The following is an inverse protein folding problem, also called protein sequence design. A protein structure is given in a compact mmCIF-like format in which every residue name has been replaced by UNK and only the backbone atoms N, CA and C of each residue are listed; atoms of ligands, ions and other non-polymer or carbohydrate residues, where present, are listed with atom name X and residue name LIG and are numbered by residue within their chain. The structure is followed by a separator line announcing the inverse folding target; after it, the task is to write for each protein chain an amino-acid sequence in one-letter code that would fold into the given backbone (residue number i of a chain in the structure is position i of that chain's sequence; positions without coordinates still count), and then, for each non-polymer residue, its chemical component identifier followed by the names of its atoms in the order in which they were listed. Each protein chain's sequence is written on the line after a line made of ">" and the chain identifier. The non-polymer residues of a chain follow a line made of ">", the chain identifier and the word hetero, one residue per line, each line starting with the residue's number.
data_IF_670142803053
#
_entry.id   IF_670142803053
#
_cell.length_a   1.000
_cell.length_b   1.000
_cell.length_c   1.000
_cell.angle_alpha   90.00
_cell.angle_beta   90.00
_cell.angle_gamma   90.00
#
_symmetry.space_group_name_H-M   'P 1'
#
loop_
_entity.id
_entity.type
_entity.pdbx_description
1 polymer ?
#
# COMPACT_ATOMS: atom_id res chain seq x y z
N UNK A 1 -28.41 30.84 52.00
CA UNK A 1 -27.70 31.39 50.38
C UNK A 1 -27.30 30.19 49.22
N UNK A 2 -28.58 29.81 48.38
CA UNK A 2 -28.71 28.83 47.78
C UNK A 2 -28.30 28.95 46.01
N UNK A 3 -27.17 28.64 45.58
CA UNK A 3 -26.79 29.37 44.43
C UNK A 3 -27.50 28.01 43.47
N UNK A 4 -28.36 28.01 42.61
CA UNK A 4 -28.83 27.03 41.75
C UNK A 4 -28.07 27.17 40.15
N UNK A 5 -27.53 25.99 39.80
CA UNK A 5 -26.53 26.05 38.93
C UNK A 5 -27.27 25.41 37.81
N UNK A 6 -27.73 26.37 36.78
CA UNK A 6 -28.08 26.50 35.31
C UNK A 6 -27.17 25.56 34.48
N UNK A 7 -27.61 24.52 33.95
CA UNK A 7 -26.97 23.67 32.94
C UNK A 7 -27.63 24.12 31.98
N UNK A 8 -27.01 24.63 30.73
CA UNK A 8 -27.66 24.72 29.58
C UNK A 8 -26.65 23.88 28.87
N UNK A 9 -27.91 22.87 28.62
CA UNK A 9 -27.10 21.90 27.10
C UNK A 9 -27.64 22.59 26.13
N UNK A 10 -26.40 23.01 25.13
CA UNK A 10 -26.30 23.53 23.50
C UNK A 10 -26.48 22.23 22.70
N UNK A 11 -27.54 21.64 22.13
CA UNK A 11 -28.02 21.15 20.86
C UNK A 11 -26.91 21.61 19.84
N UNK A 12 -26.27 21.61 19.38
CA UNK A 12 -25.80 21.77 18.12
C UNK A 12 -26.66 20.99 16.56
N UNK A 13 -27.49 21.43 16.38
CA UNK A 13 -27.93 21.11 15.44
C UNK A 13 -27.03 21.30 14.19
N UNK A 14 -26.73 20.62 13.33
CA UNK A 14 -25.95 20.61 12.09
C UNK A 14 -27.10 20.91 10.92
N UNK A 15 -26.61 22.29 10.29
CA UNK A 15 -28.30 22.45 9.47
C UNK A 15 -27.39 22.05 7.88
N UNK A 16 -28.48 20.81 7.54
CA UNK A 16 -28.46 20.59 6.27
C UNK A 16 -28.37 21.70 5.28
N UNK A 17 -27.88 23.00 4.47
CA UNK A 17 -27.32 23.71 3.50
C UNK A 17 -26.64 23.08 2.26
N UNK A 18 -28.29 22.28 1.86
CA UNK A 18 -28.00 22.38 0.79
C UNK A 18 -28.62 23.36 -0.24
N UNK A 19 -28.29 24.38 -0.83
CA UNK A 19 -28.26 24.97 -2.15
C UNK A 19 -27.13 26.12 -2.37
N UNK A 20 -26.37 25.82 -2.94
CA UNK A 20 -25.13 26.77 -3.42
C UNK A 20 -25.77 26.12 -5.12
N UNK A 21 -25.47 26.61 -6.51
CA UNK A 21 -25.55 26.06 -7.36
C UNK A 21 -24.27 25.59 -7.91
N UNK A 22 -24.18 24.28 -7.64
CA UNK A 22 -22.77 23.92 -8.48
C UNK A 22 -22.61 23.73 -9.49
N UNK A 23 -22.12 25.05 -9.95
CA UNK A 23 -21.22 25.21 -11.24
C UNK A 23 -19.76 25.08 -11.39
N UNK A 24 -19.77 23.79 -11.60
CA UNK A 24 -18.66 23.16 -11.71
C UNK A 24 -18.00 21.61 -12.58
N UNK A 25 -17.67 21.22 -13.45
CA UNK A 25 -17.14 20.00 -14.73
C UNK A 25 -18.73 19.67 -14.99
N UNK A 26 -18.89 19.97 -16.48
CA UNK A 26 -19.50 18.91 -17.64
C UNK A 26 -18.33 17.92 -17.91
N UNK A 27 -18.95 16.87 -18.14
CA UNK A 27 -17.84 15.61 -19.05
C UNK A 27 -17.33 16.31 -19.90
N UNK A 28 -15.84 15.51 -20.05
CA UNK A 28 -15.10 15.87 -21.03
C UNK A 28 -15.95 15.11 -22.61
N UNK A 29 -15.35 15.83 -23.75
CA UNK A 29 -16.01 15.42 -24.70
C UNK A 29 -16.09 14.00 -24.66
N UNK A 30 -15.12 13.36 -24.02
CA UNK A 30 -14.94 11.65 -24.09
C UNK A 30 -15.50 11.02 -22.84
N UNK A 31 -16.34 11.04 -21.84
CA UNK A 31 -17.63 11.02 -21.69
C UNK A 31 -17.22 10.09 -20.01
N UNK A 32 -15.85 10.45 -19.55
CA UNK A 32 -15.39 10.93 -18.45
C UNK A 32 -14.78 12.17 -17.43
N UNK A 33 -14.73 12.26 -16.77
CA UNK A 33 -14.23 13.29 -15.58
C UNK A 33 -12.68 13.13 -15.28
N UNK A 34 -12.05 14.35 -15.11
CA UNK A 34 -10.77 14.16 -15.02
C UNK A 34 -10.37 14.55 -13.68
N UNK A 35 -8.99 14.25 -12.83
CA UNK A 35 -9.04 14.77 -11.60
C UNK A 35 -7.03 14.36 -11.71
N UNK A 36 -6.54 15.69 -12.11
CA UNK A 36 -5.28 15.56 -12.74
C UNK A 36 -4.17 16.27 -12.33
N UNK A 37 -3.03 16.49 -11.99
CA UNK A 37 -2.18 17.31 -11.81
C UNK A 37 -1.28 17.42 -12.80
N UNK A 38 0.78 18.18 -12.64
CA UNK A 38 1.43 17.69 -13.88
C UNK A 38 1.79 16.30 -13.76
N UNK A 39 1.87 15.48 -12.67
CA UNK A 39 2.47 14.39 -12.63
C UNK A 39 1.76 12.66 -12.57
N UNK A 40 0.22 13.25 -12.27
CA UNK A 40 -0.95 11.78 -12.25
C UNK A 40 -1.98 12.19 -12.97
N UNK A 41 -2.76 11.16 -13.59
CA UNK A 41 -4.27 11.57 -14.44
C UNK A 41 -4.93 10.32 -13.46
N UNK A 42 -6.46 10.87 -13.00
CA UNK A 42 -7.27 9.96 -12.90
C UNK A 42 -8.22 9.80 -13.90
N UNK A 43 -8.18 9.12 -14.47
CA UNK A 43 -9.63 9.22 -14.99
C UNK A 43 -11.64 8.97 -14.58
N UNK A 44 -12.41 8.94 -14.04
CA UNK A 44 -13.51 8.99 -13.51
C UNK A 44 -14.73 8.60 -14.52
N UNK A 45 -15.39 7.47 -14.98
CA UNK A 45 -16.48 7.27 -15.53
C UNK A 45 -17.67 7.97 -14.62
N UNK A 46 -18.87 7.96 -15.52
CA UNK A 46 -20.08 8.19 -14.78
C UNK A 46 -20.98 7.53 -13.67
N UNK A 47 -20.36 5.96 -13.46
CA UNK A 47 -21.09 4.95 -13.15
C UNK A 47 -20.09 4.57 -11.77
N UNK A 48 -19.33 5.70 -11.59
CA UNK A 48 -18.24 5.32 -10.68
C UNK A 48 -16.30 5.10 -10.32
N UNK A 49 -16.55 4.20 -11.65
CA UNK A 49 -15.44 3.48 -12.12
C UNK A 49 -14.28 4.25 -12.31
N UNK A 50 -13.44 4.37 -12.01
CA UNK A 50 -11.64 4.64 -12.37
C UNK A 50 -10.83 4.68 -12.91
N UNK A 51 -9.83 4.63 -13.54
CA UNK A 51 -8.65 4.62 -14.20
C UNK A 51 -7.36 5.49 -14.07
N UNK A 52 -5.85 5.05 -13.95
CA UNK A 52 -5.51 5.74 -13.30
C UNK A 52 -3.87 6.31 -13.99
N UNK A 53 -3.49 7.24 -14.69
CA UNK A 53 -2.70 6.75 -15.42
C UNK A 53 -1.44 7.71 -14.95
N UNK A 54 -0.33 8.36 -16.16
CA UNK A 54 0.52 9.69 -16.21
C UNK A 54 0.44 10.78 -16.64
N UNK A 55 0.48 11.64 -16.06
CA UNK A 55 1.14 13.14 -17.31
C UNK A 55 2.31 12.96 -17.65
N UNK A 56 2.93 13.86 -16.72
CA UNK A 56 4.56 13.66 -16.64
C UNK A 56 5.49 12.78 -15.58
N UNK A 57 4.37 12.16 -14.87
CA UNK A 57 5.55 10.32 -14.20
C UNK A 57 6.20 11.58 -13.37
N UNK A 58 6.97 10.15 -13.07
CA UNK A 58 7.98 10.18 -11.94
C UNK A 58 9.12 11.50 -12.58
N UNK A 59 9.53 12.59 -12.05
CA UNK A 59 10.24 13.64 -12.10
C UNK A 59 11.89 13.45 -12.49
N UNK A 60 12.28 12.02 -12.38
CA UNK A 60 13.55 11.32 -12.06
C UNK A 60 13.94 10.85 -13.32
N UNK A 61 12.28 10.62 -14.43
CA UNK A 61 12.76 9.34 -15.38
C UNK A 61 12.09 9.63 -16.22
N UNK A 62 11.95 9.72 -17.74
CA UNK A 62 11.25 10.08 -18.66
C UNK A 62 10.15 9.13 -19.28
N UNK A 63 10.74 8.14 -18.75
CA UNK A 63 10.36 6.47 -19.73
C UNK A 63 8.63 6.66 -19.09
N UNK A 64 8.33 6.82 -17.61
CA UNK A 64 6.30 6.97 -17.31
C UNK A 64 5.86 8.18 -17.87
N UNK A 65 6.22 9.18 -18.36
CA UNK A 65 5.49 10.18 -19.11
C UNK A 65 4.59 9.85 -20.01
N UNK A 66 3.00 9.70 -19.70
CA UNK A 66 2.06 9.40 -20.28
C UNK A 66 1.52 8.19 -20.67
N UNK A 67 1.70 7.21 -19.11
CA UNK A 67 1.92 6.16 -19.41
C UNK A 67 0.43 5.44 -18.59
N UNK A 68 0.00 4.20 -18.96
CA UNK A 68 -0.91 3.44 -17.90
C UNK A 68 -0.77 2.83 -16.18
N UNK A 69 -0.79 3.39 -15.10
CA UNK A 69 -1.06 2.86 -14.41
C UNK A 69 -1.41 1.58 -13.72
N UNK A 70 -2.93 1.52 -14.93
CA UNK A 70 -3.91 0.94 -14.69
C UNK A 70 -4.73 0.68 -15.93
N UNK A 71 -4.94 -0.65 -16.30
CA UNK A 71 -5.78 -1.16 -17.75
C UNK A 71 -6.58 -0.24 -18.35
N UNK A 72 -6.12 0.09 -19.43
CA UNK A 72 -6.96 1.07 -20.66
C UNK A 72 -7.40 2.29 -20.36
N UNK A 73 -6.79 3.17 -19.08
CA UNK A 73 -6.28 4.63 -19.10
C UNK A 73 -6.40 5.23 -20.12
N UNK A 74 -7.45 6.33 -20.52
CA UNK A 74 -8.31 6.90 -19.47
C UNK A 74 -9.79 6.38 -19.51
N UNK A 75 -9.97 5.21 -20.90
CA UNK A 75 -11.42 4.85 -20.78
C UNK A 75 -12.02 3.96 -20.67
N UNK A 76 -11.34 2.55 -19.30
CA UNK A 76 -11.40 1.18 -19.39
C UNK A 76 -12.87 1.02 -18.30
N UNK A 77 -13.33 0.41 -17.84
CA UNK A 77 -14.21 0.37 -16.85
C UNK A 77 -13.52 -1.12 -16.12
N UNK A 78 -12.31 -1.68 -16.50
CA UNK A 78 -11.94 -3.13 -16.20
C UNK A 78 -11.78 -3.01 -14.41
N UNK A 79 -11.22 -1.90 -14.14
CA UNK A 79 -11.39 -1.46 -12.50
C UNK A 79 -12.44 -1.59 -11.45
N UNK A 80 -12.97 -2.23 -10.47
CA UNK A 80 -14.08 -1.49 -9.88
C UNK A 80 -14.29 -2.14 -8.05
N UNK A 81 -15.33 -1.51 -7.30
CA UNK A 81 -15.39 -2.17 -6.63
C UNK A 81 -16.20 -2.58 -6.00
N UNK A 82 -16.67 -3.66 -5.10
CA UNK A 82 -17.72 -4.56 -4.52
C UNK A 82 -18.14 -3.97 -3.84
N UNK A 83 -19.23 -3.78 -3.49
CA UNK A 83 -20.00 -3.52 -2.30
C UNK A 83 -20.92 -4.83 -1.42
N UNK A 84 -20.50 -5.19 -0.36
CA UNK A 84 -20.66 -6.69 0.39
C UNK A 84 -21.88 -6.14 1.35
N UNK A 85 -23.13 -6.27 1.19
CA UNK A 85 -23.93 -6.03 2.13
C UNK A 85 -25.10 -6.85 2.52
N UNK A 86 -24.93 -7.76 3.56
CA UNK A 86 -25.89 -8.54 3.86
C UNK A 86 -25.76 -9.66 3.47
N UNK A 87 -24.33 -10.09 2.58
CA UNK A 87 -23.84 -11.34 1.85
C UNK A 87 -24.44 -11.61 0.35
N UNK A 88 -24.88 -10.22 0.06
CA UNK A 88 -25.09 -10.23 -1.38
C UNK A 88 -24.03 -9.56 -1.70
N UNK A 89 -23.84 -9.70 -3.34
CA UNK A 89 -22.23 -8.54 -3.66
C UNK A 89 -22.99 -7.76 -4.53
N UNK A 90 -22.48 -6.18 -4.90
CA UNK A 90 -22.86 -4.95 -5.61
C UNK A 90 -21.77 -4.79 -6.42
N UNK A 91 -21.86 -4.20 -7.53
CA UNK A 91 -20.46 -3.39 -7.91
C UNK A 91 -20.87 -1.51 -7.41
N UNK A 92 -19.75 -1.07 -6.90
CA UNK A 92 -20.62 0.14 -6.72
C UNK A 92 -20.21 0.98 -7.48
N UNK A 93 -21.86 2.15 -7.35
CA UNK A 93 -22.43 2.76 -8.66
C UNK A 93 -22.89 1.91 -9.70
N UNK A 94 -22.49 2.59 -10.89
CA UNK A 94 -23.88 2.02 -11.86
C UNK A 94 -24.75 2.68 -11.69
N UNK A 95 -26.42 2.20 -11.72
CA UNK A 95 -27.13 2.43 -11.59
C UNK A 95 -27.84 2.75 -10.06
N UNK A 96 -26.82 2.29 -8.92
CA UNK A 96 -27.34 2.89 -8.04
C UNK A 96 -26.18 4.40 -7.53
N UNK A 97 -25.82 5.20 -8.53
CA UNK A 97 -25.45 6.63 -8.33
C UNK A 97 -26.52 7.19 -8.39
N UNK A 98 -26.58 8.16 -7.09
CA UNK A 98 -27.29 9.15 -6.47
C UNK A 98 -26.93 10.43 -6.75
N UNK A 99 -25.42 10.17 -6.76
CA UNK A 99 -24.77 11.80 -6.76
C UNK A 99 -23.56 11.37 -7.80
N UNK A 100 -23.67 11.52 -8.96
CA UNK A 100 -22.96 11.65 -9.65
C UNK A 100 -21.51 12.11 -9.62
N UNK A 101 -20.10 11.54 -10.24
CA UNK A 101 -19.31 12.16 -9.97
C UNK A 101 -19.05 13.36 -10.35
N UNK A 102 -17.89 13.91 -9.30
CA UNK A 102 -17.73 15.67 -9.63
C UNK A 102 -16.86 16.34 -8.94
N UNK A 103 -15.79 17.02 -9.33
CA UNK A 103 -14.67 17.96 -8.98
C UNK A 103 -14.69 18.38 -8.04
N UNK A 104 -14.20 18.86 -6.80
CA UNK A 104 -14.27 19.55 -5.43
C UNK A 104 -13.13 20.13 -5.84
N UNK A 105 -12.98 21.08 -6.69
CA UNK A 105 -11.69 21.89 -7.12
C UNK A 105 -11.42 22.80 -5.82
N UNK A 106 -9.86 23.35 -6.01
CA UNK A 106 -9.22 23.43 -4.82
C UNK A 106 -8.46 22.18 -3.83
N UNK A 107 -8.98 21.15 -3.64
CA UNK A 107 -8.33 20.10 -3.08
C UNK A 107 -7.96 18.89 -3.38
N UNK A 108 -7.97 18.60 -5.17
CA UNK A 108 -7.91 17.78 -5.74
C UNK A 108 -8.05 16.34 -5.55
N UNK A 109 -9.88 16.56 -5.13
CA UNK A 109 -10.16 15.76 -4.68
C UNK A 109 -11.61 15.46 -5.99
N UNK A 110 -12.42 14.33 -5.92
CA UNK A 110 -13.68 14.10 -6.83
C UNK A 110 -14.39 13.04 -5.74
N UNK A 111 -15.91 13.20 -5.68
CA UNK A 111 -17.00 12.70 -5.00
C UNK A 111 -17.97 12.40 -6.09
N UNK A 112 -18.26 11.05 -5.54
CA UNK A 112 -19.92 10.28 -6.16
C UNK A 112 -20.31 9.57 -4.56
N UNK A 113 -21.72 9.42 -4.96
CA UNK A 113 -22.82 8.57 -4.02
C UNK A 113 -23.09 7.57 -4.72
N UNK A 114 -23.42 6.03 -3.59
CA UNK A 114 -24.00 5.38 -4.67
C UNK A 114 -24.97 4.72 -3.29
N UNK A 115 -26.65 4.25 -3.88
CA UNK A 115 -27.45 3.86 -2.24
C UNK A 115 -27.61 2.41 -2.47
N UNK A 116 -27.46 2.08 -1.74
CA UNK A 116 -28.20 0.06 -1.53
C UNK A 116 -28.80 -0.42 -0.48
N UNK A 117 -30.34 0.71 -1.16
CA UNK A 117 -31.51 0.85 -0.11
C UNK A 117 -31.06 1.93 0.93
N UNK A 118 -30.96 1.88 2.30
CA UNK A 118 -30.64 3.07 3.05
C UNK A 118 -29.50 3.02 3.46
N UNK A 119 -28.74 1.83 3.08
CA UNK A 119 -26.49 1.52 3.18
C UNK A 119 -25.94 2.85 1.93
N UNK A 120 -25.54 4.04 2.23
CA UNK A 120 -25.14 4.95 1.61
C UNK A 120 -23.69 5.02 1.30
N UNK A 121 -22.95 4.58 0.27
CA UNK A 121 -21.40 4.39 -0.08
C UNK A 121 -21.06 5.71 -0.96
N UNK A 122 -20.06 6.85 -0.11
CA UNK A 122 -19.62 7.60 -0.66
C UNK A 122 -18.49 7.25 -1.47
N UNK A 123 -17.67 7.29 -2.91
CA UNK A 123 -16.26 7.40 -3.41
C UNK A 123 -15.68 8.87 -3.13
N UNK A 124 -14.70 8.99 -2.42
CA UNK A 124 -13.92 10.01 -2.63
C UNK A 124 -12.66 9.61 -3.13
N UNK A 125 -12.02 10.01 -4.40
CA UNK A 125 -10.71 9.88 -4.90
C UNK A 125 -10.09 11.12 -4.45
N UNK A 126 -8.59 11.46 -4.06
CA UNK A 126 -7.85 11.92 -3.81
C UNK A 126 -6.24 12.49 -4.62
N UNK A 127 -5.54 13.31 -5.11
CA UNK A 127 -4.11 12.85 -5.22
C UNK A 127 -3.40 13.62 -3.86
N UNK A 128 -2.66 13.12 -3.91
CA UNK A 128 -2.13 13.02 -2.32
C UNK A 128 -0.35 13.00 -2.52
N UNK A 129 0.21 13.31 -1.45
CA UNK A 129 1.68 12.69 -1.13
C UNK A 129 1.53 11.60 -0.34
N UNK A 130 1.85 10.42 -1.34
CA UNK A 130 2.06 9.25 -1.15
C UNK A 130 3.03 8.43 -0.01
N UNK A 131 3.84 9.43 0.47
CA UNK A 131 4.85 9.67 1.76
C UNK A 131 6.04 8.33 1.12
N UNK A 132 6.35 8.79 -0.33
CA UNK A 132 7.30 7.83 -0.79
C UNK A 132 7.95 8.70 -2.25
N UNK A 133 7.49 10.27 -2.47
CA UNK A 133 7.53 10.90 -3.69
C UNK A 133 8.10 12.49 -3.24
N UNK A 134 7.02 12.47 -1.91
CA UNK A 134 7.46 13.95 -1.39
C UNK A 134 6.22 15.49 -2.56
N UNK A 135 6.05 14.60 -3.49
CA UNK A 135 4.88 14.97 -4.49
C UNK A 135 3.43 14.42 -4.17
N UNK A 136 2.51 15.21 -5.27
CA UNK A 136 0.90 14.82 -5.21
C UNK A 136 0.74 13.59 -6.34
N UNK A 137 1.73 12.73 -6.28
CA UNK A 137 1.50 11.74 -7.21
C UNK A 137 0.76 10.25 -6.99
N UNK A 138 0.17 10.26 -6.01
CA UNK A 138 -0.65 9.45 -5.09
C UNK A 138 -1.87 9.47 -5.15
N UNK A 139 -3.25 8.78 -5.87
CA UNK A 139 -4.04 8.22 -5.46
C UNK A 139 -4.61 7.78 -4.68
N UNK A 140 -5.32 8.69 -3.26
CA UNK A 140 -6.19 8.23 -2.08
C UNK A 140 -7.62 7.79 -2.90
N UNK A 141 -7.82 6.31 -2.69
CA UNK A 141 -9.12 5.66 -3.04
C UNK A 141 -9.57 5.24 -2.11
N UNK A 142 -10.81 5.99 -1.30
CA UNK A 142 -11.95 5.79 0.07
C UNK A 142 -12.83 5.89 -0.48
N UNK A 143 -13.19 4.89 0.25
CA UNK A 143 -14.97 4.74 0.35
C UNK A 143 -15.67 5.15 2.41
N UNK A 144 -16.62 5.87 1.96
CA UNK A 144 -17.52 6.01 3.59
C UNK A 144 -18.17 5.51 3.19
N UNK A 145 -18.92 4.53 4.02
CA UNK A 145 -20.49 3.72 4.35
C UNK A 145 -20.98 3.93 5.45
N UNK A 146 -22.37 4.71 5.18
CA UNK A 146 -23.04 5.26 6.26
C UNK A 146 -24.38 4.34 6.32
N UNK A 147 -24.80 3.64 7.47
CA UNK A 147 -26.04 3.02 7.54
C UNK A 147 -26.93 3.81 8.09
N UNK A 148 -27.83 4.06 7.17
CA UNK A 148 -28.90 5.63 7.04
C UNK A 148 -29.86 4.56 7.46
N UNK A 149 -30.10 3.59 7.53
CA UNK A 149 -31.54 2.14 7.71
C UNK A 149 -31.53 2.28 9.85
N UNK A 150 -32.53 1.90 10.31
CA UNK A 150 -33.11 1.90 11.32
C UNK A 150 -32.74 0.69 12.21
N UNK A 151 -32.17 -0.38 11.05
CA UNK A 151 -31.48 -1.26 11.77
C UNK A 151 -29.95 -1.43 11.21
N UNK A 152 -29.36 -2.81 12.00
CA UNK A 152 -27.90 -2.93 11.57
C UNK A 152 -27.55 -3.64 10.12
N UNK A 153 -26.52 -3.40 9.80
CA UNK A 153 -26.23 -3.86 8.39
C UNK A 153 -24.56 -4.69 8.22
N UNK A 154 -24.29 -5.57 8.10
CA UNK A 154 -22.86 -6.53 7.59
C UNK A 154 -22.50 -5.82 6.30
N UNK A 155 -21.48 -4.77 6.42
CA UNK A 155 -20.98 -4.26 4.89
C UNK A 155 -19.38 -4.76 5.21
N UNK A 156 -19.49 -5.32 3.84
CA UNK A 156 -17.71 -5.14 3.51
C UNK A 156 -17.38 -4.72 2.44
N UNK A 157 -16.01 -4.14 1.62
CA UNK A 157 -15.54 -3.41 0.96
C UNK A 157 -14.96 -4.27 0.29
N UNK A 158 -14.66 -4.28 -1.38
CA UNK A 158 -13.18 -4.89 -1.94
C UNK A 158 -13.08 -3.69 -3.29
N UNK A 159 -12.13 -3.55 -2.82
CA UNK A 159 -11.98 -2.74 -4.08
C UNK A 159 -10.51 -3.20 -5.01
N UNK A 160 -10.77 -3.49 -6.47
CA UNK A 160 -9.78 -4.48 -7.04
C UNK A 160 -9.80 -3.53 -8.14
N UNK A 161 -8.47 -3.06 -8.71
CA UNK A 161 -7.95 -2.79 -9.59
C UNK A 161 -6.87 -3.60 -10.96
N UNK A 162 -7.32 -3.19 -12.18
CA UNK A 162 -6.58 -3.81 -13.03
C UNK A 162 -5.60 -3.36 -13.85
N UNK A 163 -4.22 -4.12 -12.96
CA UNK A 163 -2.91 -3.32 -13.39
C UNK A 163 -2.58 -3.57 -14.68
N UNK A 164 -1.81 -2.61 -15.38
CA UNK A 164 -1.29 -2.37 -16.69
C UNK A 164 -0.08 -1.11 -16.23
N UNK A 165 1.32 -2.03 -16.52
CA UNK A 165 1.92 -0.65 -16.27
C UNK A 165 3.16 -0.41 -17.85
N UNK A 166 2.33 0.93 -18.25
CA UNK A 166 3.02 0.99 -19.57
C UNK A 166 2.20 0.50 -20.49
N UNK A 167 2.84 -0.48 -21.20
CA UNK A 167 2.87 -1.99 -22.58
C UNK A 167 2.29 -3.19 -21.96
N UNK A 168 2.92 -3.76 -20.48
CA UNK A 168 2.97 -4.38 -19.67
C UNK A 168 1.34 -5.01 -19.20
N UNK A 169 0.17 -5.68 -19.63
CA UNK A 169 -0.41 -6.21 -18.68
C UNK A 169 -0.44 -6.79 -17.82
N UNK A 170 0.90 -7.84 -18.18
CA UNK A 170 0.68 -9.10 -17.00
C UNK A 170 1.71 -8.18 -16.26
N UNK A 171 1.78 -7.31 -15.67
CA UNK A 171 2.82 -6.36 -14.69
C UNK A 171 3.04 -7.54 -12.90
N UNK A 172 4.62 -7.41 -13.29
CA UNK A 172 4.89 -8.32 -12.32
C UNK A 172 4.67 -7.73 -10.95
N UNK A 173 4.70 -8.25 -9.76
CA UNK A 173 4.65 -7.58 -8.61
C UNK A 173 5.80 -7.38 -7.74
N UNK A 174 5.97 -6.90 -6.79
CA UNK A 174 7.29 -7.12 -5.54
C UNK A 174 6.88 -6.27 -4.34
N UNK A 175 7.13 -7.58 -3.23
CA UNK A 175 7.20 -6.84 -1.88
C UNK A 175 8.03 -7.33 -1.07
N UNK A 176 7.95 -5.98 -0.63
CA UNK A 176 9.22 -5.83 0.75
C UNK A 176 9.42 -6.83 1.57
N UNK A 177 10.67 -7.36 1.96
CA UNK A 177 10.27 -8.94 2.95
C UNK A 177 10.47 -10.29 1.93
N UNK A 178 9.38 -10.10 1.13
CA UNK A 178 9.01 -11.13 0.31
C UNK A 178 9.49 -11.25 -0.96
N UNK A 179 9.75 -10.49 -1.91
CA UNK A 179 10.48 -10.10 -3.51
C UNK A 179 9.03 -10.18 -4.66
N UNK A 180 9.78 -10.89 -5.73
CA UNK A 180 8.80 -10.67 -6.91
C UNK A 180 7.89 -12.25 -6.71
N UNK A 181 6.42 -11.33 -7.21
CA UNK A 181 5.21 -11.93 -7.23
C UNK A 181 5.06 -12.23 -8.71
N UNK A 182 5.08 -13.21 -8.85
CA UNK A 182 4.18 -13.85 -11.04
C UNK A 182 3.26 -14.95 -10.54
N UNK A 183 2.75 -14.84 -9.56
CA UNK A 183 1.70 -16.07 -8.64
C UNK A 183 0.66 -15.63 -7.83
N UNK A 184 -0.06 -15.48 -8.27
CA UNK A 184 -1.48 -15.04 -7.34
C UNK A 184 -1.48 -15.72 -5.74
N UNK A 185 -0.81 -14.50 -5.27
CA UNK A 185 -0.71 -14.54 -3.52
C UNK A 185 -1.49 -14.12 -3.00
N UNK A 186 -2.32 -14.76 -2.06
CA UNK A 186 -3.47 -13.62 -0.66
C UNK A 186 -2.60 -13.43 0.31
N UNK A 187 -2.44 -12.37 0.81
CA UNK A 187 -2.38 -12.06 2.19
C UNK A 187 -3.33 -11.31 3.42
N UNK A 188 -3.49 -12.50 5.09
CA UNK A 188 -4.15 -12.09 5.72
C UNK A 188 -3.80 -10.74 6.71
N UNK A 189 -4.85 -10.31 7.31
CA UNK A 189 -4.66 -9.64 8.56
C UNK A 189 -3.18 -9.31 8.47
N UNK A 190 -2.16 -9.33 9.23
CA UNK A 190 -0.87 -9.45 10.11
C UNK A 190 0.25 -9.10 8.83
N UNK A 191 0.08 -10.53 7.80
CA UNK A 191 0.58 -10.48 6.73
C UNK A 191 0.56 -9.57 4.88
N UNK A 192 -0.62 -9.19 5.74
CA UNK A 192 -0.73 -7.45 4.44
C UNK A 192 0.63 -6.82 4.74
N UNK A 193 1.46 -6.46 3.19
CA UNK A 193 2.51 -5.42 3.33
C UNK A 193 2.15 -4.45 3.55
N UNK A 194 2.76 -3.40 4.02
CA UNK A 194 2.71 -1.65 4.27
C UNK A 194 2.44 -0.97 2.61
N UNK A 195 3.44 -2.17 1.99
CA UNK A 195 3.52 -1.29 0.53
C UNK A 195 3.94 -2.46 -0.18
N UNK A 196 3.58 -2.28 -2.24
CA UNK A 196 3.53 -3.40 -2.95
C UNK A 196 3.77 -2.51 -3.94
N UNK A 197 4.30 -2.82 -5.54
CA UNK A 197 5.16 -2.60 -6.35
C UNK A 197 4.32 -3.19 -7.33
N UNK A 198 4.03 -2.64 -8.51
CA UNK A 198 4.25 -3.64 -9.45
C UNK A 198 4.75 -2.52 -10.99
N UNK A 199 5.38 -3.41 -11.83
CA UNK A 199 6.12 -2.37 -12.80
C UNK A 199 5.84 -3.56 -14.44
N UNK A 200 6.43 -2.86 -15.12
CA UNK A 200 6.46 -3.38 -16.72
C UNK A 200 7.73 -4.33 -16.71
N UNK A 201 8.59 -4.38 -15.44
CA UNK A 201 9.92 -4.82 -15.49
C UNK A 201 10.78 -5.36 -14.79
N UNK A 202 11.04 -6.86 -14.20
CA UNK A 202 11.38 -6.97 -13.17
C UNK A 202 12.76 -6.47 -13.03
N UNK A 203 13.64 -6.33 -13.77
CA UNK A 203 14.97 -6.50 -14.39
C UNK A 203 15.27 -4.72 -14.36
N UNK A 204 14.61 -3.97 -15.94
CA UNK A 204 15.12 -2.89 -16.10
C UNK A 204 13.75 -2.51 -15.85
N UNK A 205 13.10 -1.64 -14.37
CA UNK A 205 11.65 -1.36 -14.80
C UNK A 205 11.46 0.41 -15.50
N UNK A 206 10.65 0.90 -16.40
CA UNK A 206 10.64 1.95 -16.98
C UNK A 206 9.53 2.68 -16.72
N UNK A 207 8.13 2.10 -15.94
CA UNK A 207 6.94 2.13 -15.47
C UNK A 207 7.21 1.83 -14.19
N UNK A 208 6.99 2.21 -12.58
CA UNK A 208 6.37 1.39 -11.74
C UNK A 208 5.50 2.47 -11.08
N UNK A 209 4.57 1.01 -10.84
CA UNK A 209 3.26 2.04 -9.93
C UNK A 209 3.78 1.80 -8.11
N UNK A 210 2.99 2.24 -7.32
CA UNK A 210 3.28 1.57 -5.76
C UNK A 210 1.81 1.62 -4.98
N UNK A 211 1.18 0.35 -4.57
CA UNK A 211 0.29 0.68 -3.91
C UNK A 211 0.74 0.33 -1.82
N UNK A 212 -0.20 0.85 -1.37
CA UNK A 212 0.17 1.29 -0.07
C UNK A 212 -1.22 1.18 0.87
N UNK A 213 -1.38 -0.59 2.05
CA UNK A 213 -2.69 -1.03 2.14
C UNK A 213 -2.30 -0.20 3.83
N UNK A 214 -1.54 -0.22 4.29
CA UNK A 214 -1.47 0.37 5.90
C UNK A 214 -1.18 1.35 6.18
N UNK A 215 -1.44 2.68 5.31
CA UNK A 215 -1.20 3.56 6.09
C UNK A 215 -2.34 4.57 6.82
N UNK A 216 -1.62 4.51 8.02
CA UNK A 216 -2.77 5.20 9.11
C UNK A 216 -3.37 4.44 9.51
N UNK A 217 -3.67 3.47 8.59
CA UNK A 217 -5.57 3.29 8.65
C UNK A 217 -6.05 2.82 10.47
N UNK A 218 -6.83 3.64 10.73
CA UNK A 218 -7.83 3.15 11.77
C UNK A 218 -8.31 1.69 11.70
N UNK A 219 -8.71 1.07 10.46
CA UNK A 219 -9.26 0.49 9.70
C UNK A 219 -8.63 -0.27 8.75
N UNK A 220 -7.86 -1.09 9.23
CA UNK A 220 -6.89 -1.79 7.82
C UNK A 220 -7.66 -3.07 7.40
N UNK A 221 -6.85 -3.27 5.99
CA UNK A 221 -7.46 -4.46 5.31
C UNK A 221 -7.26 -5.76 5.74
N UNK A 222 -8.53 -6.52 5.89
CA UNK A 222 -8.39 -7.95 6.73
C UNK A 222 -8.01 -8.70 5.17
N UNK A 223 -7.63 -8.91 4.40
CA UNK A 223 -7.28 -9.42 3.21
C UNK A 223 -6.59 -8.91 1.67
N UNK A 224 -5.30 -9.17 1.75
CA UNK A 224 -5.10 -8.68 0.30
C UNK A 224 -4.70 -9.54 -0.95
N UNK A 225 -4.78 -9.13 -2.27
CA UNK A 225 -4.56 -10.00 -3.12
C UNK A 225 -3.98 -9.61 -4.33
N UNK A 226 -2.44 -10.21 -4.33
CA UNK A 226 -1.83 -10.16 -5.76
C UNK A 226 -2.40 -10.96 -6.79
N UNK A 227 -2.75 -10.85 -7.94
CA UNK A 227 -3.39 -11.64 -8.79
C UNK A 227 -3.90 -11.78 -10.31
N UNK A 228 -4.72 -12.47 -10.30
CA UNK A 228 -4.81 -12.70 -12.20
C UNK A 228 -6.46 -11.23 -12.04
N UNK A 229 -6.43 -10.87 -12.93
CA UNK A 229 -7.72 -10.11 -13.43
C UNK A 229 -9.10 -10.94 -13.68
N UNK A 230 -8.80 -11.86 -14.31
CA UNK A 230 -10.24 -12.94 -14.83
C UNK A 230 -10.02 -13.58 -13.63
N UNK A 231 -9.47 -14.21 -12.47
CA UNK A 231 -10.01 -14.19 -11.20
C UNK A 231 -10.56 -13.73 -10.42
N UNK A 232 -9.81 -12.47 -10.15
CA UNK A 232 -10.93 -11.48 -9.80
C UNK A 232 -11.56 -11.04 -9.58
N UNK A 233 -12.51 -11.13 -11.13
CA UNK A 233 -13.69 -10.09 -11.99
C UNK A 233 -14.64 -11.45 -11.69
N UNK A 234 -14.36 -12.84 -11.81
CA UNK A 234 -15.31 -13.97 -12.24
C UNK A 234 -15.65 -14.58 -10.18
N UNK A 235 -14.56 -13.86 -9.18
CA UNK A 235 -15.10 -14.22 -7.80
C UNK A 235 -14.90 -12.87 -7.50
N UNK A 236 -15.60 -12.75 -6.89
CA UNK A 236 -16.14 -10.87 -6.11
C UNK A 236 -15.09 -10.78 -4.74
N UNK A 237 -15.62 -11.93 -3.73
CA UNK A 237 -15.30 -12.20 -2.83
C UNK A 237 -14.62 -13.14 -1.82
N UNK A 238 -15.42 -14.99 -2.71
CA UNK A 238 -14.56 -16.03 -2.34
C UNK A 238 -14.39 -16.77 -3.19
N UNK A 239 -12.75 -17.17 -3.62
CA UNK A 239 -11.94 -18.26 -4.33
C UNK A 239 -10.94 -18.73 -3.24
N UNK A 240 -10.51 -19.80 -3.93
CA UNK A 240 -9.05 -20.53 -3.74
C UNK A 240 -8.69 -21.03 -5.20
N UNK A 241 -7.55 -20.03 -5.26
CA UNK A 241 -6.61 -19.68 -6.93
C UNK A 241 -5.56 -20.10 -6.56
N UNK A 242 -4.56 -20.34 -7.05
CA UNK A 242 -2.92 -20.17 -6.87
C UNK A 242 -2.48 -20.90 -8.49
N UNK A 243 -1.93 -19.68 -9.00
CA UNK A 243 -1.36 -20.29 -10.28
C UNK A 243 -0.81 -18.96 -11.39
N UNK A 244 -0.82 -18.45 -12.69
CA UNK A 244 0.30 -17.21 -12.59
C UNK A 244 -0.64 -16.15 -12.92
N UNK A 245 -0.42 -14.94 -12.59
CA UNK A 245 -0.71 -13.90 -12.73
C UNK A 245 -1.83 -13.29 -13.99
N UNK A 246 -0.93 -13.75 -14.91
CA UNK A 246 -1.25 -13.13 -16.30
C UNK A 246 -1.95 -11.86 -16.66
N UNK A 247 -2.63 -11.60 -16.76
CA UNK A 247 -3.31 -10.32 -17.14
C UNK A 247 -3.57 -10.12 -15.49
N UNK A 248 -3.02 -9.22 -15.27
CA UNK A 248 -2.81 -8.55 -13.59
C UNK A 248 -3.81 -7.65 -12.77
N UNK A 249 -4.13 -8.05 -11.57
CA UNK A 249 -4.80 -6.98 -10.55
C UNK A 249 -4.26 -7.32 -9.15
N UNK A 250 -4.49 -6.45 -8.99
CA UNK A 250 -5.01 -6.37 -7.19
C UNK A 250 -6.60 -6.59 -6.47
N UNK A 251 -6.85 -6.82 -5.79
CA UNK A 251 -8.09 -7.17 -4.70
C UNK A 251 -7.91 -6.55 -2.88
N UNK A 252 -8.10 -5.71 -2.53
CA UNK A 252 -8.15 -5.20 -0.85
C UNK A 252 -9.54 -5.23 -0.69
N UNK A 253 -9.59 -5.96 0.10
CA UNK A 253 -10.57 -6.71 1.35
C UNK A 253 -11.04 -6.31 2.62
N UNK A 254 -11.95 -5.19 2.59
CA UNK A 254 -12.62 -5.51 4.51
C UNK A 254 -13.63 -6.60 4.37
N UNK A 255 -13.40 -7.33 5.19
CA UNK A 255 -14.43 -8.48 5.45
C UNK A 255 -15.64 -7.66 6.40
N UNK A 256 -17.01 -8.07 5.55
CA UNK A 256 -18.42 -7.27 6.26
C UNK A 256 -18.33 -7.46 8.47
N UNK A 257 -18.34 -6.50 8.11
CA UNK A 257 -18.62 -6.42 10.09
C UNK A 257 -19.91 -5.34 9.64
N UNK A 258 -20.27 -5.42 10.92
CA UNK A 258 -21.84 -4.86 11.34
C UNK A 258 -21.52 -3.37 11.34
N UNK A 259 -22.27 -2.88 10.99
CA UNK A 259 -22.49 -1.19 11.01
C UNK A 259 -23.90 -1.10 11.49
N UNK A 260 -23.43 -0.16 12.81
CA UNK A 260 -24.82 0.16 13.34
C UNK A 260 -25.63 1.26 12.83
N UNK A 261 -27.29 1.10 12.85
CA UNK A 261 -27.99 2.57 12.71
C UNK A 261 -27.25 3.90 12.91
N UNK A 262 -27.27 4.56 11.73
CA UNK A 262 -26.10 5.83 12.08
C UNK A 262 -24.82 5.59 11.55
N UNK A 263 -24.53 4.47 11.63
CA UNK A 263 -23.17 4.47 11.93
C UNK A 263 -22.36 5.02 10.82
N UNK A 264 -20.97 5.15 10.75
CA UNK A 264 -20.01 5.68 9.67
C UNK A 264 -19.07 5.13 9.60
N UNK A 265 -18.32 4.46 8.32
CA UNK A 265 -17.15 3.83 8.67
C UNK A 265 -16.24 3.86 7.43
N UNK A 266 -15.22 3.96 7.56
CA UNK A 266 -14.16 4.26 6.01
C UNK A 266 -13.19 3.57 5.50
N UNK A 267 -13.27 3.05 4.58
CA UNK A 267 -12.19 2.05 3.36
C UNK A 267 -11.13 2.73 2.70
N UNK A 268 -9.60 2.77 3.13
CA UNK A 268 -9.12 3.49 1.88
C UNK A 268 -7.98 2.10 1.52
N UNK A 269 -7.30 2.56 0.67
CA UNK A 269 -5.87 2.75 -0.09
C UNK A 269 -5.72 3.71 -1.31
N UNK A 270 -4.31 3.53 -1.35
CA UNK A 270 -3.22 4.35 -2.35
C UNK A 270 -2.89 3.84 -3.37
N UNK A 271 -2.57 4.00 -3.93
CA UNK A 271 -2.56 3.74 -5.51
C UNK A 271 -1.52 4.95 -6.52
N UNK A 272 -0.69 4.59 -7.20
CA UNK A 272 0.30 5.83 -7.48
C UNK A 272 1.64 5.65 -7.88
N UNK A 273 2.15 6.71 -8.77
CA UNK A 273 3.99 6.47 -8.87
C UNK A 273 4.59 5.37 -7.69
N UNK A 274 5.77 5.11 -8.30
CA UNK A 274 6.68 4.54 -7.54
C UNK A 274 7.99 5.07 -7.53
N UNK A 275 8.66 6.08 -6.40
CA UNK A 275 10.12 6.76 -6.99
C UNK A 275 10.95 5.53 -6.54
N UNK A 276 12.02 5.44 -7.18
CA UNK A 276 13.20 4.18 -6.94
C UNK A 276 13.80 5.27 -7.75
N UNK A 277 15.63 4.47 -7.07
CA UNK A 277 16.42 4.65 -8.09
C UNK A 277 17.50 3.48 -8.49
N UNK A 278 18.10 3.49 -9.53
CA UNK A 278 18.52 2.50 -10.41
C UNK A 278 19.96 2.88 -10.81
N UNK A 279 21.03 1.96 -10.52
CA UNK A 279 21.85 2.28 -11.28
C UNK A 279 22.64 0.25 -11.64
N UNK A 280 22.56 0.53 -13.62
CA UNK A 280 22.12 -0.31 -14.50
C UNK A 280 23.28 -0.71 -14.90
N UNK A 281 24.05 0.60 -14.78
CA UNK A 281 25.98 0.38 -15.86
C UNK A 281 26.68 -0.35 -15.18
N UNK A 282 26.46 -1.79 -14.30
CA UNK A 282 27.75 -2.47 -13.93
C UNK A 282 27.03 -3.66 -13.95
N UNK A 283 27.98 -4.85 -13.69
CA UNK A 283 27.45 -6.40 -13.60
C UNK A 283 26.46 -6.49 -12.74
N UNK A 284 26.13 -5.87 -10.86
CA UNK A 284 24.78 -6.07 -10.25
C UNK A 284 24.34 -5.03 -10.45
N UNK A 285 23.14 -4.91 -11.28
CA UNK A 285 22.09 -3.84 -11.49
C UNK A 285 21.68 -3.74 -10.03
N UNK A 286 21.41 -2.52 -9.76
CA UNK A 286 20.59 -2.07 -8.11
C UNK A 286 19.71 -1.57 -8.40
N UNK A 287 18.14 -1.41 -7.99
CA UNK A 287 17.04 -0.86 -7.95
C UNK A 287 16.88 -0.66 -6.48
N UNK A 288 16.67 0.80 -5.72
CA UNK A 288 16.17 1.28 -4.49
C UNK A 288 15.05 1.41 -4.34
N UNK A 289 14.37 1.53 -3.58
CA UNK A 289 12.75 1.52 -3.42
C UNK A 289 13.00 1.70 -1.83
N UNK A 290 11.91 2.59 -0.77
CA UNK A 290 11.49 2.96 0.17
C UNK A 290 10.43 3.63 0.24
N UNK A 291 10.33 4.57 1.77
CA UNK A 291 9.84 6.01 1.77
C UNK A 291 10.76 6.97 1.98
N UNK A 292 10.15 8.42 1.20
CA UNK A 292 11.19 9.67 0.74
C UNK A 292 10.87 10.56 1.38
N UNK A 293 9.61 10.28 2.37
CA UNK A 293 9.65 10.84 3.82
C UNK A 293 8.80 10.72 4.59
N UNK A 294 8.52 11.06 5.85
CA UNK A 294 7.75 10.46 7.02
C UNK A 294 7.22 11.67 7.33
N UNK A 295 6.06 10.81 8.34
CA UNK A 295 5.00 12.54 8.63
C UNK A 295 5.28 12.50 10.02
N UNK A 296 5.26 13.65 10.55
CA UNK A 296 5.05 13.60 12.15
C UNK A 296 3.52 13.68 12.65
N UNK A 297 3.53 12.76 13.76
CA UNK A 297 2.02 13.01 14.57
C UNK A 297 2.25 12.95 16.17
N UNK A 298 1.53 13.62 17.13
CA UNK A 298 1.71 13.45 18.51
C UNK A 298 2.55 12.66 18.99
N UNK A 299 2.47 10.89 18.18
CA UNK A 299 3.17 9.87 19.08
C UNK A 299 4.60 9.76 18.67
N UNK A 300 5.41 10.61 17.58
CA UNK A 300 6.29 10.32 17.11
C UNK A 300 6.23 10.82 14.96
N UNK A 301 7.13 9.94 14.82
CA UNK A 301 7.28 9.60 13.32
C UNK A 301 6.70 8.25 12.84
N UNK A 302 5.54 8.71 11.48
CA UNK A 302 5.10 7.43 11.03
C UNK A 302 5.35 7.56 9.65
N UNK A 303 5.46 6.48 8.64
CA UNK A 303 6.00 4.64 9.13
C UNK A 303 7.62 5.06 10.25
N UNK A 304 7.49 4.33 11.22
CA UNK A 304 8.96 4.66 12.19
C UNK A 304 8.41 3.44 12.62
N UNK A 305 9.57 1.83 12.86
CA UNK A 305 10.50 2.02 11.71
C UNK A 305 9.80 1.90 10.11
N UNK A 306 11.02 2.81 9.09
CA UNK A 306 10.21 2.63 8.12
C UNK A 306 11.35 1.64 6.71
N UNK A 307 11.02 0.97 5.71
CA UNK A 307 11.98 0.08 5.03
C UNK A 307 12.37 0.58 4.02
N UNK A 308 13.32 0.29 3.96
CA UNK A 308 14.78 0.64 2.83
C UNK A 308 14.62 -1.01 1.93
N UNK A 309 14.54 -1.00 0.75
CA UNK A 309 14.72 -1.92 -0.12
C UNK A 309 15.77 -2.20 -1.14
N UNK A 310 16.39 -2.68 -0.95
CA UNK A 310 17.31 -3.35 -2.44
C UNK A 310 16.99 -4.39 -3.36
N UNK A 311 16.96 -3.95 -4.48
CA UNK A 311 17.01 -5.25 -5.17
C UNK A 311 17.93 -5.20 -6.50
N UNK A 312 18.86 -6.68 -6.37
CA UNK A 312 19.58 -6.78 -7.36
C UNK A 312 19.85 -7.47 -7.85
N UNK A 313 20.19 -7.48 -9.44
CA UNK A 313 20.20 -8.32 -10.37
C UNK A 313 21.48 -8.46 -10.65
N UNK A 314 21.66 -9.53 -10.49
CA UNK A 314 23.07 -10.67 -11.63
C UNK A 314 22.54 -10.18 -13.52
N UNK A 315 23.21 -9.54 -13.76
CA UNK A 315 22.91 -9.13 -15.09
C UNK A 315 24.31 -9.46 -16.06
N UNK A 316 24.99 -10.22 -15.97
CA UNK A 316 26.41 -11.33 -16.48
C UNK A 316 25.67 -12.42 -16.54
N UNK A 317 26.37 -13.03 -17.69
CA UNK A 317 26.31 -14.76 -18.24
C UNK A 317 27.01 -15.35 -17.29
N UNK A 318 27.41 -15.01 -16.08
CA UNK A 318 28.34 -15.90 -15.13
C UNK A 318 27.89 -15.79 -13.64
N UNK A 319 27.72 -16.81 -12.77
CA UNK A 319 27.71 -16.73 -11.56
C UNK A 319 28.66 -15.63 -10.84
N UNK A 320 28.31 -14.52 -10.28
CA UNK A 320 28.44 -13.75 -9.51
C UNK A 320 28.96 -14.04 -7.24
N UNK A 321 29.91 -14.49 -6.98
CA UNK A 321 29.96 -15.14 -5.35
C UNK A 321 30.18 -13.91 -4.67
N UNK A 322 29.53 -14.33 -3.07
CA UNK A 322 29.96 -13.39 -2.73
C UNK A 322 29.11 -12.53 -2.18
N UNK A 323 28.05 -12.09 -3.21
CA UNK A 323 27.19 -11.09 -3.02
C UNK A 323 26.94 -10.73 -1.44
N UNK A 324 27.19 -9.11 -1.14
CA UNK A 324 26.81 -8.34 -0.07
C UNK A 324 26.61 -7.34 -0.51
N UNK A 325 25.20 -6.31 0.44
CA UNK A 325 24.67 -5.54 0.34
C UNK A 325 24.70 -4.64 1.68
N UNK A 326 25.22 -3.13 1.41
CA UNK A 326 25.36 -2.60 3.02
C UNK A 326 24.30 -1.11 2.91
N UNK A 327 24.18 -0.58 3.68
CA UNK A 327 23.58 0.59 3.92
C UNK A 327 24.29 1.54 4.77
N UNK A 328 24.84 2.96 4.29
CA UNK A 328 25.20 3.98 4.65
C UNK A 328 24.67 4.76 4.91
N UNK A 329 24.27 4.72 6.23
CA UNK A 329 23.44 5.53 6.91
C UNK A 329 23.78 6.84 7.50
N UNK A 330 23.03 8.33 7.37
CA UNK A 330 23.37 9.72 7.94
C UNK A 330 23.54 9.61 9.27
N UNK A 331 24.18 10.56 10.10
CA UNK A 331 22.94 11.10 11.58
C UNK A 331 21.78 11.27 11.77
N UNK A 332 21.01 10.81 13.03
CA UNK A 332 19.81 10.79 12.88
C UNK A 332 19.25 9.86 12.27
N UNK A 333 19.38 8.76 11.45
CA UNK A 333 19.02 7.09 10.95
C UNK A 333 19.61 6.38 11.58
N UNK A 334 18.99 5.02 12.12
CA UNK A 334 20.03 3.99 12.68
C UNK A 334 18.95 2.86 12.70
N UNK A 335 19.75 2.13 12.34
CA UNK A 335 18.95 0.35 11.79
C UNK A 335 18.01 0.07 13.20
N UNK A 336 16.87 -0.67 12.86
CA UNK A 336 16.21 -0.90 14.41
C UNK A 336 16.53 -2.42 14.69
N UNK A 337 16.34 -2.35 15.83
CA UNK A 337 17.00 -3.72 16.86
C UNK A 337 16.89 -4.73 16.38
N UNK A 338 18.12 -5.24 15.93
CA UNK A 338 18.14 -6.59 15.21
C UNK A 338 18.43 -6.54 13.26
N UNK A 339 18.62 -5.41 12.86
CA UNK A 339 19.08 -4.82 11.90
C UNK A 339 20.34 -4.81 11.61
N UNK A 340 20.79 -5.75 10.12
CA UNK A 340 22.22 -5.67 9.93
C UNK A 340 22.12 -4.95 9.26
N UNK A 341 23.54 -3.88 9.10
CA UNK A 341 23.09 -2.68 7.93
C UNK A 341 24.57 -2.89 6.76
N UNK A 342 24.96 -4.38 7.26
CA UNK A 342 25.70 -5.20 6.05
C UNK A 342 25.15 -6.67 5.87
N UNK A 343 24.66 -6.81 4.90
CA UNK A 343 23.63 -8.41 4.92
C UNK A 343 24.31 -9.07 3.54
N UNK A 344 25.05 -10.37 3.89
CA UNK A 344 25.23 -11.43 2.84
C UNK A 344 24.15 -11.59 2.26
N UNK A 345 24.21 -11.45 0.79
CA UNK A 345 22.96 -11.90 -0.20
C UNK A 345 23.83 -13.10 -0.76
N UNK A 346 24.94 -13.83 -0.70
CA UNK A 346 25.67 -14.57 -0.83
C UNK A 346 25.70 -14.71 -2.81
N UNK A 347 25.99 -16.19 -3.34
CA UNK A 347 26.01 -16.65 -4.51
C UNK A 347 25.05 -16.02 -5.38
N UNK A 348 25.35 -15.44 -6.74
CA UNK A 348 24.55 -15.26 -7.60
C UNK A 348 24.10 -15.87 -9.03
N UNK A 349 23.17 -16.31 -9.35
CA UNK A 349 23.72 -17.09 -10.72
C UNK A 349 23.32 -16.10 -11.45
N UNK A 350 23.94 -16.34 -12.72
CA UNK A 350 23.58 -15.43 -14.04
C UNK A 350 21.84 -15.03 -14.17
N UNK A 351 21.53 -14.14 -14.43
CA UNK A 351 20.54 -13.53 -14.31
C UNK A 351 19.53 -13.32 -13.26
N UNK A 352 20.09 -13.95 -12.25
CA UNK A 352 19.51 -14.41 -10.93
C UNK A 352 18.70 -12.82 -10.22
N UNK A 353 17.75 -12.89 -9.41
CA UNK A 353 17.36 -11.45 -8.70
C UNK A 353 17.33 -11.94 -7.33
N UNK A 354 17.75 -11.07 -6.36
CA UNK A 354 17.58 -10.78 -4.95
C UNK A 354 17.51 -10.06 -4.53
N UNK A 355 17.02 -9.57 -2.90
CA UNK A 355 16.44 -8.67 -2.29
C UNK A 355 16.95 -8.36 -0.84
N UNK A 356 17.08 -7.42 -0.24
CA UNK A 356 17.37 -7.40 0.94
C UNK A 356 16.89 -5.81 1.44
N UNK A 357 16.42 -5.53 2.47
CA UNK A 357 15.49 -4.84 3.20
C UNK A 357 16.14 -4.79 4.53
N UNK A 358 15.98 -2.98 4.81
CA UNK A 358 16.37 -2.58 6.54
C UNK A 358 15.03 -1.64 6.58
N UNK A 359 14.94 -2.06 8.13
CA UNK A 359 14.43 -1.57 8.84
C UNK A 359 14.71 -0.19 9.87
N UNK A 360 14.56 0.85 9.46
CA UNK A 360 15.44 1.47 10.30
C UNK A 360 14.33 2.34 10.83
N UNK A 361 15.02 3.48 11.81
CA UNK A 361 14.43 4.39 12.47
C UNK A 361 14.92 5.71 12.84
N UNK A 362 13.76 6.67 12.51
CA UNK A 362 14.71 7.90 12.24
C UNK A 362 14.49 8.43 14.01
N UNK A 363 15.22 9.26 14.35
CA UNK A 363 15.33 9.91 15.30
C UNK A 363 14.67 11.18 15.32
N UNK A 364 14.18 11.67 16.51
CA UNK A 364 12.96 12.86 16.54
C UNK A 364 13.93 14.30 16.38
N UNK A 365 13.53 14.93 15.08
CA UNK A 365 14.08 16.45 15.11
C UNK A 365 13.69 18.06 14.84
N UNK A 366 13.84 18.87 15.85
CA UNK A 366 13.46 19.74 15.88
C UNK A 366 13.12 20.86 14.85
N UNK A 367 13.73 20.42 14.09
CA UNK A 367 13.53 20.95 12.26
C UNK A 367 13.61 20.03 11.48
N UNK A 368 12.63 20.35 10.02
CA UNK A 368 13.10 19.33 9.06
C UNK A 368 14.49 19.19 8.05
N UNK A 369 14.80 17.96 8.10
CA UNK A 369 15.51 17.67 7.30
C UNK A 369 15.85 16.83 5.88
N UNK A 370 16.31 17.12 5.12
CA UNK A 370 16.79 16.30 4.08
C UNK A 370 17.82 15.40 4.30
N UNK A 371 18.00 14.04 4.56
CA UNK A 371 18.72 13.12 4.88
C UNK A 371 19.72 12.27 3.93
N UNK A 372 20.95 12.08 3.07
CA UNK A 372 21.29 11.36 2.05
C UNK A 372 21.89 9.96 2.77
N UNK A 373 21.33 8.67 1.95
CA UNK A 373 21.77 7.85 2.20
C UNK A 373 22.10 6.73 0.86
N UNK A 374 23.29 5.87 1.18
CA UNK A 374 23.55 5.27 0.03
C UNK A 374 23.38 3.71 -0.09
N UNK A 375 23.14 3.12 -0.46
CA UNK A 375 23.22 1.58 -0.74
C UNK A 375 24.05 1.01 -1.20
N UNK A 376 25.07 0.03 -1.21
CA UNK A 376 26.68 -0.15 -1.67
C UNK A 376 26.31 -1.78 -1.93
N UNK A 377 26.52 -2.17 -3.22
CA UNK A 377 26.11 -3.91 -3.71
C UNK A 377 27.64 -3.67 -4.09
N UNK A 378 28.41 -5.26 -4.16
CA UNK A 378 29.15 -5.99 -4.81
C UNK A 378 29.33 -7.10 -4.42
N UNK A 379 30.04 -8.43 -4.97
CA UNK A 379 30.32 -9.83 -5.10
C UNK A 379 31.99 -10.03 -5.45
N UNK A 380 32.47 -10.61 -5.58
CA UNK A 380 34.04 -11.43 -5.92
C UNK A 380 34.38 -10.82 -7.12
N UNK A 381 35.21 -9.97 -7.45
CA UNK A 381 35.87 -9.93 -8.76
C UNK A 381 34.76 -8.59 -9.14
N UNK A 382 34.05 -8.05 -8.76
CA UNK A 382 33.01 -7.17 -9.34
C UNK A 382 33.49 -5.37 -8.54
N UNK A 383 33.35 -4.44 -9.61
CA UNK A 383 33.55 -3.14 -9.17
C UNK A 383 32.01 -2.83 -8.45
N UNK A 384 31.82 -2.28 -6.95
CA UNK A 384 30.85 -1.80 -6.42
C UNK A 384 29.46 -1.00 -7.21
N UNK A 385 28.40 -1.49 -7.23
CA UNK A 385 27.07 -0.45 -7.92
C UNK A 385 26.75 0.55 -6.14
N UNK A 386 26.89 1.60 -6.54
CA UNK A 386 26.27 2.75 -5.50
C UNK A 386 24.84 3.07 -5.90
N UNK A 387 23.82 3.32 -4.86
CA UNK A 387 22.97 4.04 -5.27
C UNK A 387 22.56 5.11 -3.84
N UNK A 388 22.47 6.22 -4.67
CA UNK A 388 22.33 7.45 -3.38
C UNK A 388 21.14 8.01 -3.37
N UNK A 389 19.80 7.83 -2.13
CA UNK A 389 18.92 8.54 -2.32
C UNK A 389 18.72 9.28 -0.93
N UNK A 390 17.54 9.87 -0.80
CA UNK A 390 17.32 11.27 0.38
C UNK A 390 16.00 10.69 0.84
N UNK A 391 15.67 10.93 2.26
CA UNK A 391 14.47 11.02 2.83
C UNK A 391 14.60 12.13 3.73
N UNK A 392 13.56 12.83 3.43
CA UNK A 392 13.14 13.98 4.76
C UNK A 392 12.03 13.66 5.47
N UNK A 393 12.80 13.98 6.82
CA UNK A 393 12.17 13.60 7.95
C UNK A 393 11.62 15.18 8.23
N UNK A 394 10.27 15.30 8.70
CA UNK A 394 9.96 16.54 9.33
C UNK A 394 10.16 17.06 10.71
N UNK A 395 10.24 18.31 11.12
CA UNK A 395 9.97 18.63 12.27
C UNK A 395 8.96 17.62 13.30
N UNK A 396 9.73 17.44 14.35
CA UNK A 396 8.45 16.41 15.37
C UNK A 396 7.72 17.48 15.83
N UNK A 397 6.51 16.68 16.60
CA UNK A 397 5.08 17.47 16.57
C UNK A 397 4.82 17.36 18.11
N UNK A 398 5.74 16.54 18.58
CA UNK A 398 5.58 15.64 19.69
C UNK A 398 5.89 16.28 20.89
N UNK A 399 4.79 16.59 21.99
CA UNK A 399 4.96 17.13 23.21
C UNK A 399 6.80 17.13 23.98
N UNK A 400 7.00 16.19 23.64
CA UNK A 400 8.65 15.44 23.67
C UNK A 400 9.70 16.41 23.34
N UNK A 401 9.39 17.69 21.83
CA UNK A 401 9.87 18.99 21.58
C UNK A 401 9.45 20.21 22.70
N UNK A 402 8.17 19.93 23.39
CA UNK A 402 7.74 21.15 24.06
C UNK A 402 8.14 21.48 25.33
N UNK A 403 9.18 20.83 25.91
CA UNK A 403 9.77 21.35 27.12
C UNK A 403 10.81 22.04 26.90
N UNK A 404 10.50 23.65 26.89
CA UNK A 404 11.78 24.63 26.20
C UNK A 404 12.32 25.05 27.68
N UNK A 405 13.07 23.72 28.44
CA UNK A 405 13.88 24.18 29.32
C UNK A 405 15.15 23.29 29.15
N UNK A 406 15.29 21.87 28.77
CA UNK A 406 16.22 20.97 28.46
C UNK A 406 16.78 20.01 27.50
N UNK A 407 17.80 21.16 26.56
CA UNK A 407 18.69 20.32 25.32
C UNK A 407 19.13 18.50 25.85
N UNK A 408 19.39 18.70 27.11
CA UNK A 408 20.20 17.24 27.93
C UNK A 408 19.07 16.00 27.56
N UNK A 409 18.09 16.26 27.26
CA UNK A 409 17.00 14.54 26.98
C UNK A 409 17.42 14.15 25.69
N UNK A 410 17.90 14.91 24.55
CA UNK A 410 17.90 15.01 23.24
C UNK A 410 19.14 14.26 23.19
N UNK A 411 20.24 13.78 24.17
CA UNK A 411 21.81 13.02 23.47
C UNK A 411 20.77 11.68 23.10
N UNK A 412 20.54 10.91 21.86
CA UNK A 412 20.52 9.79 22.01
C UNK A 412 21.10 8.93 23.31
N UNK A 413 20.12 8.05 23.51
CA UNK A 413 20.26 7.26 24.34
C UNK A 413 21.01 5.76 24.07
N UNK A 414 22.38 5.81 23.40
CA UNK A 414 22.99 4.58 23.01
C UNK A 414 23.31 4.28 24.57
N UNK A 415 22.58 2.95 24.94
CA UNK A 415 23.18 1.80 26.14
C UNK A 415 22.37 0.48 25.11
N UNK A 416 23.60 -0.15 25.08
CA UNK A 416 23.38 -1.71 24.71
C UNK A 416 23.36 -2.37 25.37
N UNK A 417 22.25 -3.29 25.66
CA UNK A 417 21.86 -3.61 26.94
C UNK A 417 21.87 -2.92 28.45
N UNK A 418 21.24 -3.77 29.16
CA UNK A 418 19.73 -3.85 29.36
C UNK A 418 19.19 -3.00 30.09
N UNK A 419 17.66 -2.76 29.48
CA UNK A 419 16.63 -2.19 29.69
C UNK A 419 16.69 -0.46 29.71
N UNK A 420 16.15 -0.32 28.64
CA UNK A 420 15.10 0.59 28.32
C UNK A 420 14.34 0.35 27.14
N UNK A 421 12.57 0.16 26.80
CA UNK A 421 11.83 -0.15 26.49
C UNK A 421 11.57 1.33 26.33
N UNK A 422 11.53 1.36 25.22
CA UNK A 422 10.56 2.06 24.66
C UNK A 422 8.98 1.46 24.45
N UNK A 423 8.09 1.06 25.20
CA UNK A 423 7.03 0.67 25.13
C UNK A 423 6.13 1.11 24.24
N UNK A 424 6.29 0.42 22.98
CA UNK A 424 5.22 0.48 21.75
C UNK A 424 4.73 -0.75 21.43
N UNK A 425 3.64 -1.03 22.27
CA UNK A 425 3.12 -2.22 22.07
C UNK A 425 2.06 -1.29 21.09
N UNK A 426 1.55 -1.91 19.72
CA UNK A 426 1.25 -2.94 19.58
C UNK A 426 1.37 -2.75 17.60
N UNK A 427 2.70 -3.60 16.99
CA UNK A 427 2.46 -4.13 16.07
C UNK A 427 4.31 -4.77 15.48
N UNK A 428 4.20 -6.12 16.37
CA UNK A 428 5.45 -6.89 16.20
C UNK A 428 5.50 -7.68 14.45
N UNK A 429 5.82 -6.72 13.65
CA UNK A 429 5.90 -7.29 12.25
C UNK A 429 6.70 -8.81 12.55
N UNK A 430 6.07 -9.46 12.64
CA UNK A 430 6.84 -11.17 12.58
C UNK A 430 7.40 -11.13 10.59
N UNK A 431 8.52 -11.63 10.59
CA UNK A 431 8.89 -12.21 9.67
C UNK A 431 7.94 -13.24 8.86
N UNK A 432 7.30 -12.88 7.83
CA UNK A 432 6.33 -14.39 7.72
C UNK A 432 7.03 -16.27 7.52
N UNK A 433 6.72 -16.90 8.23
CA UNK A 433 7.05 -18.28 8.68
C UNK A 433 5.99 -18.51 7.05
N UNK A 434 6.73 -19.07 6.17
CA UNK A 434 5.73 -19.64 4.89
C UNK A 434 5.41 -21.23 5.39
N UNK A 435 4.27 -21.46 5.91
CA UNK A 435 4.03 -22.57 5.86
C UNK A 435 3.25 -23.40 4.63
N UNK A 436 4.21 -23.94 4.48
CA UNK A 436 4.11 -25.16 3.40
C UNK A 436 3.13 -25.97 3.64
N UNK A 437 1.63 -25.83 4.00
CA UNK A 437 1.08 -26.94 5.17
C UNK A 437 0.44 -27.57 3.47
N UNK A 438 0.94 -28.70 3.46
CA UNK A 438 0.43 -29.62 2.78
C UNK A 438 -0.87 -30.92 3.30
N UNK A 439 -1.87 -29.87 3.04
CA UNK A 439 -3.22 -30.49 3.78
C UNK A 439 -3.50 -32.24 2.61
N UNK A 440 -2.50 -32.85 3.42
CA UNK A 440 -3.16 -34.73 2.92
C UNK A 440 -4.38 -34.74 3.88
N UNK A 441 -5.67 -34.51 2.78
CA UNK A 441 -6.84 -35.10 3.61
C UNK A 441 -6.85 -36.63 3.70
N UNK A 442 -6.59 -36.86 4.98
CA UNK A 442 -6.72 -38.06 5.55
C UNK A 442 -8.39 -38.45 5.99
N UNK A 443 -9.19 -39.20 5.84
CA UNK A 443 -10.41 -39.55 6.39
C UNK A 443 -10.36 -40.85 7.19
N UNK A 444 -10.72 -40.71 8.59
CA UNK A 444 -10.92 -42.30 8.82
C UNK A 444 -11.56 -43.14 8.64
N UNK A 445 -11.19 -44.71 8.37
CA UNK A 445 -12.48 -45.30 7.92
C UNK A 445 -12.06 -46.80 8.84
N UNK A 446 -13.21 -47.08 9.72
CA UNK A 446 -13.07 -47.72 10.61
C UNK A 446 -12.49 -48.92 10.33
N UNK A 447 -11.68 -49.19 11.40
CA UNK A 447 -11.09 -50.72 11.33
C UNK A 447 -12.11 -51.84 11.82
N UNK A 448 -12.32 -52.72 11.22
CA UNK A 448 -13.03 -53.79 11.38
C UNK A 448 -11.92 -54.96 11.63
N UNK A 449 -11.81 -55.80 12.66
CA UNK A 449 -11.40 -57.08 12.80
C UNK A 449 -11.94 -57.77 12.23
N UNK A 450 -10.75 -59.19 11.71
CA UNK A 450 -10.66 -60.14 11.79
C UNK A 450 -9.27 -60.36 10.54
N UNK A 451 -8.32 -61.24 11.77
CA UNK A 451 -8.38 -62.54 11.45
C UNK A 451 -7.56 -63.30 10.68
N UNK A 452 -6.15 -63.95 11.47
CA UNK A 452 -4.77 -64.48 10.91
C UNK A 452 -5.31 -65.90 9.63
N UNK A 453 -4.55 -65.91 9.05
CA UNK A 453 -3.52 -67.11 8.70
C UNK A 453 -2.41 -66.86 7.51
N UNK A 454 -1.47 -66.95 7.38
CA UNK A 454 -0.48 -68.20 6.62
C UNK A 454 0.33 -67.75 5.84
N UNK A 455 1.25 -67.58 5.14
CA UNK A 455 2.13 -68.42 4.40
C UNK A 455 2.46 -67.95 3.22
N UNK A 456 4.01 -67.28 3.04
CA UNK A 456 4.66 -67.72 1.98
C UNK A 456 4.50 -67.63 0.09
N UNK A 457 5.10 -67.20 -0.64
CA UNK A 457 5.25 -67.08 -1.94
C UNK A 457 6.16 -65.98 -2.61
#
# INVERSE_FOLDING_TARGET
>A
MILVFLICSSYVYAENTMDQPMTGNSLSAAGYITLENEYINVAINPNGRFTIGTNEGNPEIATDNGKKLLFGWPRSNTTYTTVRLDGINYYYGGDNIATPPHNIDEEYRNSSVAKYGNVFVRQDIRLVDGGFSGIRDTVEIKYIVTNNDTVPHNVGIRIMMDTMLGSNDSAPFRVPGIGDIVTTTTFLGDEIPDYWQAMDSLVEPTVVSQGTNVKYQQNPPDKFVLGSWSILVNNMWDFNYTGNNGDSAIATYWEPKELASGETTEYITYYGISKFSIASDKPLVVIVSGNTSLNATETGYVPNPFTITAYITNNTDDTIKNVKAQIILPDGIVPYTGTDIDIAVGDMAAGSHKQVSWQLFAGQIPEQKTLGYKVVVWGDDTESTEVERQITIPASISDIFDDGIDKSKYKVLREIGNDFEQDITSRIHRKPEINRTIRRNGSPLQGIWQGSTDTTG
#
